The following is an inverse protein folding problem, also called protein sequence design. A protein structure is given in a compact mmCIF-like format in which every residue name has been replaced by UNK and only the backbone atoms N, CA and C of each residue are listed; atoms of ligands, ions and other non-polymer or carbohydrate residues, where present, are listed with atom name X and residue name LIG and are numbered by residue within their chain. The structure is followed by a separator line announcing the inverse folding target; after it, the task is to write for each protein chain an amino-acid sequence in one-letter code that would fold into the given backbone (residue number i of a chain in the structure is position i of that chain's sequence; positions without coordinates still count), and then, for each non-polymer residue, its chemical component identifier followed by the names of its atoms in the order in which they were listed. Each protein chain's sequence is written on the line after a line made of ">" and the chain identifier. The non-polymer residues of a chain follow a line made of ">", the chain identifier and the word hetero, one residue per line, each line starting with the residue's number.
data_IF_760622513567
#
_entry.id   IF_760622513567
#
_cell.length_a   1.000
_cell.length_b   1.000
_cell.length_c   1.000
_cell.angle_alpha   90.00
_cell.angle_beta   90.00
_cell.angle_gamma   90.00
#
_symmetry.space_group_name_H-M   'P 1'
#
loop_
_entity.id
_entity.type
_entity.pdbx_description
1 polymer ?
#
# COMPACT_ATOMS: atom_id res chain seq x y z
N UNK A 1 -9.24 3.85 16.10
CA UNK A 1 -9.30 4.14 15.02
C UNK A 1 -10.46 4.67 13.67
N UNK A 2 -10.21 5.83 13.37
CA UNK A 2 -11.36 5.96 12.69
C UNK A 2 -10.87 5.45 10.82
N UNK A 3 -11.41 4.14 10.76
CA UNK A 3 -11.29 3.90 9.51
C UNK A 3 -12.94 4.13 8.70
N UNK A 4 -12.78 4.90 6.85
CA UNK A 4 -13.53 5.25 6.27
C UNK A 4 -13.12 4.14 5.07
N UNK A 5 -13.95 3.09 4.94
CA UNK A 5 -13.29 2.52 3.82
C UNK A 5 -15.00 2.55 3.18
N UNK A 6 -14.58 2.27 1.76
CA UNK A 6 -15.24 2.00 0.73
C UNK A 6 -14.66 0.54 -0.49
N UNK A 7 -15.63 -0.40 -0.12
CA UNK A 7 -15.36 -1.55 -1.04
C UNK A 7 -16.29 -1.75 -2.17
N UNK A 8 -16.83 -0.50 -2.57
CA UNK A 8 -17.77 -0.77 -3.78
C UNK A 8 -16.74 -0.09 -4.58
N UNK A 9 -17.38 -0.68 -5.82
CA UNK A 9 -16.72 -0.26 -7.29
C UNK A 9 -16.71 1.34 -7.21
N UNK A 10 -17.62 1.79 -6.95
CA UNK A 10 -18.40 3.44 -7.51
C UNK A 10 -18.06 4.57 -5.88
N UNK A 11 -17.59 4.02 -4.92
CA UNK A 11 -17.37 4.40 -4.00
C UNK A 11 -16.45 5.19 -3.63
N UNK A 12 -15.29 5.20 -4.34
CA UNK A 12 -14.77 6.59 -4.15
C UNK A 12 -14.65 7.62 -5.09
N UNK A 13 -15.83 7.96 -5.76
CA UNK A 13 -16.44 9.74 -6.02
C UNK A 13 -16.97 10.28 -4.88
N UNK A 14 -17.46 9.00 -3.76
CA UNK A 14 -17.66 9.79 -1.97
C UNK A 14 -16.61 10.10 -1.24
N UNK A 15 -15.49 10.18 -2.00
CA UNK A 15 -14.39 10.76 -1.17
C UNK A 15 -13.92 11.47 -1.55
N UNK A 16 -13.31 11.87 -2.89
CA UNK A 16 -12.60 12.83 -3.84
C UNK A 16 -13.44 13.03 -5.60
N UNK A 17 -13.43 14.17 -5.85
CA UNK A 17 -14.14 14.38 -7.34
C UNK A 17 -13.02 13.67 -8.00
N UNK A 18 -13.44 12.24 -8.75
CA UNK A 18 -12.26 11.67 -9.80
C UNK A 18 -13.30 11.36 -10.49
N UNK A 19 -12.87 10.84 -12.20
CA UNK A 19 -14.01 10.02 -12.72
C UNK A 19 -14.19 8.82 -12.51
N UNK A 20 -14.77 8.16 -11.51
CA UNK A 20 -14.67 7.15 -11.03
C UNK A 20 -15.52 5.99 -11.48
N UNK A 21 -14.90 5.62 -12.61
CA UNK A 21 -15.33 4.37 -13.26
C UNK A 21 -14.48 3.55 -13.86
N UNK A 22 -14.57 2.22 -13.61
CA UNK A 22 -13.51 0.62 -13.94
C UNK A 22 -13.31 1.11 -15.23
N UNK A 23 -13.81 1.18 -16.16
CA UNK A 23 -13.13 1.25 -17.78
C UNK A 23 -12.04 2.42 -17.63
N UNK A 24 -11.76 3.46 -16.84
CA UNK A 24 -10.98 4.66 -16.52
C UNK A 24 -9.98 4.47 -15.67
N UNK A 25 -8.85 3.98 -16.79
CA UNK A 25 -7.54 3.89 -16.19
C UNK A 25 -6.38 5.16 -15.22
N UNK A 26 -6.24 5.08 -14.34
CA UNK A 26 -5.09 6.92 -14.64
C UNK A 26 -3.88 5.75 -13.47
N UNK A 27 -3.20 6.68 -13.26
CA UNK A 27 -1.89 6.69 -12.76
C UNK A 27 -1.91 7.66 -11.74
N UNK A 28 -1.35 7.05 -10.79
CA UNK A 28 -1.54 7.78 -9.34
C UNK A 28 -0.24 8.48 -8.82
N UNK A 29 0.02 9.45 -8.28
CA UNK A 29 0.74 10.67 -7.05
C UNK A 29 0.30 10.76 -6.33
N UNK A 30 0.58 10.63 -5.29
CA UNK A 30 -0.32 10.53 -3.63
C UNK A 30 0.73 11.26 -2.86
N UNK A 31 0.31 12.93 -2.57
CA UNK A 31 1.18 13.01 -0.98
C UNK A 31 0.25 13.27 -0.05
N UNK A 32 0.69 12.67 0.86
CA UNK A 32 -0.09 12.56 2.43
C UNK A 32 0.80 13.92 2.97
N UNK A 33 0.00 14.07 3.86
CA UNK A 33 0.71 15.27 4.79
C UNK A 33 -0.09 15.16 5.81
N UNK A 34 0.77 14.33 7.19
CA UNK A 34 -0.05 14.54 8.70
C UNK A 34 0.86 14.86 9.87
N UNK A 35 0.12 14.95 11.06
CA UNK A 35 0.86 14.88 12.10
C UNK A 35 1.35 13.63 12.32
N UNK A 36 3.14 13.73 12.97
CA UNK A 36 3.23 12.94 13.02
C UNK A 36 3.49 11.86 14.19
N UNK A 37 2.77 12.16 15.36
CA UNK A 37 2.62 11.73 16.20
C UNK A 37 1.39 10.82 16.32
N UNK A 38 0.43 11.55 15.53
CA UNK A 38 -1.18 10.48 15.53
C UNK A 38 -0.78 9.77 14.33
N UNK A 39 -0.35 10.35 13.05
CA UNK A 39 0.03 9.44 12.22
C UNK A 39 1.22 9.37 11.46
N UNK A 40 2.30 8.06 12.09
CA UNK A 40 3.39 7.76 11.79
C UNK A 40 3.30 7.42 10.97
N UNK A 41 2.21 6.65 10.50
CA UNK A 41 2.57 5.38 9.23
C UNK A 41 1.09 6.08 8.27
N UNK A 42 1.97 6.19 7.26
CA UNK A 42 1.44 6.95 6.14
C UNK A 42 1.45 5.82 4.79
N UNK A 43 0.77 5.28 3.78
CA UNK A 43 0.42 4.19 3.08
C UNK A 43 -0.19 4.67 2.43
N UNK A 44 0.10 4.20 0.70
CA UNK A 44 -0.73 4.44 -0.59
C UNK A 44 -0.18 3.51 -1.39
N UNK A 45 -0.76 3.65 -2.60
CA UNK A 45 -0.01 2.52 -4.01
C UNK A 45 1.19 2.58 -4.71
N UNK A 46 2.06 2.00 -4.86
CA UNK A 46 3.08 2.02 -5.77
C UNK A 46 4.10 1.99 -4.69
N UNK A 47 5.08 2.78 -4.96
CA UNK A 47 6.45 2.86 -4.25
C UNK A 47 6.92 4.45 -3.43
N UNK A 48 7.70 4.78 -2.52
CA UNK A 48 7.84 5.88 -1.90
C UNK A 48 8.82 6.39 -2.88
N UNK A 49 8.34 7.75 -3.54
CA UNK A 49 9.32 8.23 -4.67
C UNK A 49 9.74 9.32 -3.53
N UNK A 50 9.34 10.03 -2.24
CA UNK A 50 9.80 11.20 -1.15
C UNK A 50 9.36 11.18 0.21
N UNK A 51 10.04 11.84 1.32
CA UNK A 51 9.67 11.33 2.60
C UNK A 51 10.43 12.59 2.99
N UNK A 52 9.63 13.43 4.09
CA UNK A 52 10.35 14.66 4.68
C UNK A 52 9.75 14.78 6.06
N UNK A 53 9.99 15.37 6.51
CA UNK A 53 9.63 16.23 7.82
C UNK A 53 9.59 17.50 7.81
N UNK A 54 8.16 17.96 7.99
CA UNK A 54 7.89 19.29 7.99
C UNK A 54 7.74 20.25 9.33
N UNK A 55 7.80 21.34 9.09
CA UNK A 55 7.52 22.32 10.21
C UNK A 55 6.42 21.93 11.38
N UNK A 56 5.94 21.85 12.56
CA UNK A 56 4.97 21.91 13.61
C UNK A 56 4.57 20.29 13.99
N UNK A 57 5.84 19.16 13.73
CA UNK A 57 5.38 17.89 13.93
C UNK A 57 4.55 17.48 12.94
N UNK A 58 4.78 17.86 11.32
CA UNK A 58 4.09 17.04 10.17
C UNK A 58 5.09 17.09 9.43
N UNK A 59 4.80 15.60 8.80
CA UNK A 59 5.62 14.82 8.13
C UNK A 59 4.51 14.44 6.63
N UNK A 60 5.51 14.31 5.77
CA UNK A 60 4.92 13.83 4.00
C UNK A 60 5.56 12.73 3.92
N UNK A 61 4.78 11.83 2.71
CA UNK A 61 5.26 10.82 1.86
C UNK A 61 5.05 11.06 0.77
N UNK A 62 5.60 11.09 -0.11
CA UNK A 62 4.58 11.06 -1.81
C UNK A 62 4.93 9.69 -2.14
N UNK A 63 3.80 8.59 -2.91
CA UNK A 63 3.51 8.00 -3.43
C UNK A 63 3.47 7.55 -4.74
N UNK A 64 4.06 6.89 -5.60
CA UNK A 64 3.82 6.77 -7.01
C UNK A 64 3.47 5.37 -7.42
N UNK A 65 1.89 5.37 -7.90
CA UNK A 65 2.11 3.73 -8.59
C UNK A 65 2.12 4.59 -10.06
N UNK A 66 3.51 3.82 -10.75
CA UNK A 66 2.94 3.59 -12.25
C UNK A 66 2.30 3.38 -13.25
N UNK A 67 1.55 2.16 -12.39
CA UNK A 67 0.91 1.15 -13.28
C UNK A 67 -0.69 1.82 -13.24
N UNK A 68 -1.36 1.73 -14.79
CA UNK A 68 -2.64 2.66 -14.81
C UNK A 68 -3.69 1.64 -14.04
N UNK A 69 -4.24 2.18 -13.02
CA UNK A 69 -5.65 1.02 -12.33
C UNK A 69 -6.84 1.67 -12.47
N UNK A 70 -8.16 1.29 -12.03
CA UNK A 70 -9.61 2.12 -11.64
C UNK A 70 -9.28 2.45 -10.30
N UNK A 71 -10.15 3.53 -10.19
CA UNK A 71 -10.22 4.35 -8.70
C UNK A 71 -10.35 3.04 -7.77
N UNK A 72 -11.33 1.74 -7.72
CA UNK A 72 -11.36 1.24 -6.27
C UNK A 72 -10.74 0.31 -6.22
N UNK A 73 -9.27 0.98 -6.56
CA UNK A 73 -8.38 -0.09 -6.30
C UNK A 73 -7.11 0.89 -5.41
N UNK A 74 -7.43 2.43 -5.32
CA UNK A 74 -6.71 3.22 -4.71
C UNK A 74 -6.68 2.70 -3.39
N UNK A 75 -6.07 2.86 -3.09
CA UNK A 75 -5.56 2.43 -1.59
C UNK A 75 -4.66 3.95 -0.53
N UNK A 76 -5.55 4.40 0.84
CA UNK A 76 -4.94 5.37 1.40
C UNK A 76 -4.86 4.61 2.80
N UNK A 77 -3.48 4.57 3.76
CA UNK A 77 -3.95 4.32 5.22
C UNK A 77 -3.14 5.47 5.80
N UNK A 78 -3.17 5.64 6.87
CA UNK A 78 -2.61 7.03 7.88
C UNK A 78 -3.05 6.13 9.11
N UNK A 79 -2.34 5.80 10.33
CA UNK A 79 -2.20 5.80 11.57
C UNK A 79 -0.91 5.14 12.18
N UNK A 80 -0.96 4.59 13.78
CA UNK A 80 -0.40 4.16 14.52
C UNK A 80 -0.01 3.07 14.16
N UNK A 81 0.88 2.04 13.39
CA UNK A 81 0.76 0.94 12.95
C UNK A 81 1.94 0.10 13.13
N UNK A 82 2.09 -0.89 13.59
CA UNK A 82 3.51 -2.06 13.28
C UNK A 82 3.68 -1.92 11.97
N UNK A 83 4.70 -2.14 12.18
CA UNK A 83 5.21 -2.58 10.25
C UNK A 83 6.40 -4.05 11.05
N UNK A 84 6.00 -5.44 10.33
CA UNK A 84 6.82 -6.62 10.15
C UNK A 84 7.24 -6.24 8.97
N UNK A 85 8.63 -6.83 9.09
CA UNK A 85 9.54 -7.09 7.77
C UNK A 85 9.90 -8.43 7.02
N UNK A 86 9.94 -8.79 5.80
CA UNK A 86 10.54 -9.66 5.36
C UNK A 86 10.66 -9.41 4.00
N UNK A 87 11.19 -10.84 2.93
CA UNK A 87 11.67 -10.77 1.92
C UNK A 87 11.46 -11.60 1.14
N UNK A 88 11.21 -11.42 -0.09
CA UNK A 88 10.97 -12.58 -1.27
C UNK A 88 11.86 -12.84 -2.18
N UNK A 89 12.61 -13.75 -2.45
CA UNK A 89 13.07 -13.92 -3.82
C UNK A 89 12.40 -13.96 -5.02
N UNK A 90 12.77 -13.55 -5.79
CA UNK A 90 11.90 -14.08 -7.35
C UNK A 90 12.83 -15.03 -7.78
N UNK A 91 12.25 -15.70 -8.99
CA UNK A 91 12.88 -16.71 -9.90
C UNK A 91 14.13 -15.65 -10.90
N UNK A 92 13.81 -14.47 -11.22
CA UNK A 92 15.15 -13.78 -11.45
C UNK A 92 16.14 -13.45 -10.76
N UNK A 93 15.70 -13.75 -9.42
CA UNK A 93 16.98 -13.26 -8.21
C UNK A 93 16.66 -11.35 -7.63
N UNK A 94 15.46 -11.52 -7.84
CA UNK A 94 15.11 -9.84 -7.80
C UNK A 94 14.58 -10.04 -5.74
N UNK A 95 15.04 -9.35 -5.09
CA UNK A 95 14.51 -9.28 -3.51
C UNK A 95 13.64 -8.56 -3.78
N UNK A 96 12.59 -8.74 -3.10
CA UNK A 96 11.01 -8.24 -3.14
C UNK A 96 11.13 -7.90 -1.53
N UNK A 97 10.56 -6.99 -0.77
CA UNK A 97 10.53 -6.27 0.31
C UNK A 97 9.23 -6.51 0.87
N UNK A 98 8.64 -7.50 1.76
CA UNK A 98 7.33 -7.44 2.21
C UNK A 98 7.18 -6.77 3.17
N UNK A 99 5.96 -5.81 3.60
CA UNK A 99 6.07 -4.58 4.31
C UNK A 99 4.47 -5.21 5.24
N UNK A 100 3.99 -6.02 5.86
CA UNK A 100 2.63 -6.16 6.46
C UNK A 100 2.29 -4.82 7.79
N UNK A 101 2.00 -4.24 7.78
CA UNK A 101 1.34 -3.43 8.92
C UNK A 101 0.20 -4.04 9.56
N UNK A 102 0.10 -3.62 10.96
CA UNK A 102 -0.67 -4.42 11.67
C UNK A 102 -1.17 -3.65 12.84
N UNK A 103 -2.68 -3.56 13.90
CA UNK A 103 -2.10 -2.62 14.96
C UNK A 103 -1.61 -3.22 16.20
N UNK A 104 -1.07 -2.47 17.26
CA UNK A 104 -0.25 -3.17 17.89
C UNK A 104 -0.91 -4.13 19.05
N UNK A 105 -0.06 -5.42 18.99
CA UNK A 105 -0.27 -6.28 19.39
C UNK A 105 -1.09 -7.72 18.88
N UNK A 106 -1.47 -7.36 17.49
CA UNK A 106 -1.61 -8.20 16.51
C UNK A 106 -0.28 -9.09 15.64
N UNK A 107 1.22 -8.60 15.75
CA UNK A 107 2.01 -9.03 15.26
C UNK A 107 1.88 -10.38 15.13
N UNK A 108 1.57 -11.28 16.17
CA UNK A 108 2.56 -12.59 16.16
C UNK A 108 1.01 -13.63 15.13
N UNK A 109 -0.08 -12.63 14.34
CA UNK A 109 -0.44 -13.44 13.17
C UNK A 109 0.06 -13.00 12.20
N UNK A 110 1.00 -12.05 11.94
CA UNK A 110 1.80 -11.76 11.23
C UNK A 110 2.29 -12.64 9.91
N UNK A 111 3.13 -13.49 10.47
CA UNK A 111 3.87 -14.68 10.39
C UNK A 111 2.57 -15.83 9.37
N UNK A 112 1.61 -15.61 9.23
CA UNK A 112 0.90 -16.89 9.07
C UNK A 112 0.46 -15.98 7.51
N UNK A 113 0.60 -14.49 7.48
CA UNK A 113 0.66 -13.79 6.32
C UNK A 113 1.56 -13.67 5.23
N UNK A 114 2.14 -13.31 6.23
CA UNK A 114 4.04 -13.45 5.25
C UNK A 114 4.02 -14.78 4.19
N UNK A 115 4.13 -15.64 5.20
CA UNK A 115 3.42 -16.81 4.58
C UNK A 115 2.74 -17.20 3.67
N UNK A 116 1.86 -17.22 3.49
CA UNK A 116 0.34 -17.16 2.72
C UNK A 116 1.05 -16.29 1.50
N UNK A 117 1.74 -14.83 1.63
CA UNK A 117 1.92 -14.02 0.50
C UNK A 117 2.95 -14.75 -0.44
N UNK A 118 3.96 -15.09 0.05
CA UNK A 118 5.06 -15.60 -0.54
C UNK A 118 5.02 -16.75 -1.01
N UNK A 119 4.10 -17.78 -0.71
CA UNK A 119 3.52 -18.83 -1.08
C UNK A 119 2.14 -18.21 -2.40
N UNK A 120 1.80 -17.03 -2.62
CA UNK A 120 1.23 -16.92 -3.46
C UNK A 120 1.78 -16.14 -4.46
N UNK A 121 2.76 -15.33 -4.19
CA UNK A 121 4.03 -14.98 -5.40
C UNK A 121 4.61 -15.99 -6.05
N UNK A 122 5.05 -17.17 -5.48
CA UNK A 122 5.92 -18.06 -6.08
C UNK A 122 4.72 -18.75 -6.85
N UNK A 123 3.52 -19.34 -6.18
CA UNK A 123 2.51 -19.44 -7.23
C UNK A 123 2.42 -18.83 -8.62
N UNK A 124 2.11 -17.54 -8.41
CA UNK A 124 2.22 -17.04 -9.57
C UNK A 124 3.27 -17.08 -10.38
N UNK A 125 4.54 -17.24 -9.97
CA UNK A 125 5.62 -17.33 -10.99
C UNK A 125 5.87 -18.66 -11.54
N UNK A 126 5.53 -19.67 -10.73
CA UNK A 126 5.25 -21.39 -11.08
C UNK A 126 4.33 -21.26 -11.86
N UNK A 127 2.86 -20.65 -12.18
CA UNK A 127 1.76 -20.76 -13.18
C UNK A 127 1.56 -20.11 -14.34
N UNK A 128 2.34 -18.62 -13.64
CA UNK A 128 2.11 -17.42 -14.73
C UNK A 128 2.66 -17.11 -15.71
N UNK A 129 3.97 -17.27 -14.95
CA UNK A 129 5.74 -16.84 -15.26
C UNK A 129 5.35 -15.31 -15.27
N UNK A 130 5.01 -15.20 -13.81
CA UNK A 130 4.45 -13.43 -13.43
C UNK A 130 5.40 -13.72 -12.13
N UNK A 131 6.47 -12.19 -12.49
CA UNK A 131 7.07 -12.13 -11.15
C UNK A 131 6.70 -10.99 -10.46
N UNK A 132 6.48 -10.86 -8.95
CA UNK A 132 6.47 -9.25 -8.42
C UNK A 132 7.42 -7.80 -9.43
N UNK A 133 6.70 -6.84 -9.95
CA UNK A 133 7.38 -5.69 -10.89
C UNK A 133 7.29 -4.29 -10.06
N UNK A 134 6.85 -3.94 -8.74
CA UNK A 134 7.05 -2.96 -8.28
C UNK A 134 8.10 -2.68 -7.07
#
# INVERSE_FOLDING_TARGET
>A
MCIRDRCEAEGFRRISFHSDRPDILSKYTVRIEADKNDYPVLLSNGNIIKENDLTNNRHEIIWEDPYPKPSYLFALVAGKLNCVKDNFITKSNKKVKINIYVEYGDEKYVQHAINSLQKSMKWDEDKYNLEYDL
#
